data_IF_005369480427
#
_entry.id   IF_005369480427
#
_cell.length_a   1.000
_cell.length_b   1.000
_cell.length_c   1.000
_cell.angle_alpha   90.00
_cell.angle_beta   90.00
_cell.angle_gamma   90.00
#
_symmetry.space_group_name_H-M   'P 1'
#
loop_
_entity.id
_entity.type
_entity.pdbx_description
1 polymer ?
#
# COMPACT_ATOMS: atom_id res chain seq x y z
N UNK A 1 -10.77 -37.80 -19.17
CA UNK A 1 -12.40 -36.76 -19.20
C UNK A 1 -12.06 -35.27 -19.06
N UNK A 2 -12.16 -34.01 -19.38
CA UNK A 2 -11.73 -33.04 -19.44
C UNK A 2 -12.71 -32.60 -18.59
N UNK A 3 -12.40 -31.88 -17.67
CA UNK A 3 -12.89 -31.15 -16.63
C UNK A 3 -13.76 -30.33 -16.42
N UNK A 4 -12.82 -29.25 -17.46
CA UNK A 4 -13.87 -28.07 -18.84
C UNK A 4 -15.12 -28.44 -19.07
N UNK A 5 -14.88 -29.19 -19.93
CA UNK A 5 -15.96 -29.83 -20.35
C UNK A 5 -17.44 -30.41 -19.57
N UNK A 6 -16.67 -31.11 -18.75
CA UNK A 6 -17.80 -31.24 -17.78
C UNK A 6 -18.51 -30.51 -17.03
N UNK A 7 -17.98 -29.39 -16.67
CA UNK A 7 -18.13 -28.37 -15.59
C UNK A 7 -19.66 -27.37 -17.09
N UNK A 8 -18.67 -27.13 -17.65
CA UNK A 8 -19.83 -26.55 -18.81
C UNK A 8 -21.04 -27.08 -19.47
N UNK A 9 -20.86 -28.45 -19.37
CA UNK A 9 -22.17 -29.58 -19.32
C UNK A 9 -23.11 -29.30 -18.23
N UNK A 10 -22.36 -29.60 -17.03
CA UNK A 10 -23.52 -29.31 -15.85
C UNK A 10 -23.50 -28.03 -15.66
N UNK A 11 -22.88 -27.18 -16.05
CA UNK A 11 -24.04 -25.34 -15.89
C UNK A 11 -24.97 -25.23 -16.87
N UNK A 12 -24.91 -26.07 -17.91
CA UNK A 12 -25.45 -25.89 -18.90
C UNK A 12 -27.33 -26.40 -18.56
N UNK A 13 -26.43 -27.47 -18.37
CA UNK A 13 -27.76 -28.93 -17.57
C UNK A 13 -28.28 -27.99 -16.10
N UNK A 14 -27.79 -27.23 -15.56
CA UNK A 14 -28.40 -26.58 -14.06
C UNK A 14 -29.36 -25.19 -14.59
N UNK A 15 -28.68 -24.88 -15.84
CA UNK A 15 -29.40 -23.87 -16.55
C UNK A 15 -30.58 -23.49 -17.07
N UNK A 16 -30.92 -24.92 -17.63
CA UNK A 16 -31.96 -25.80 -18.31
C UNK A 16 -32.99 -26.04 -17.49
N UNK A 17 -32.89 -26.53 -15.95
CA UNK A 17 -34.56 -26.25 -15.08
C UNK A 17 -34.70 -25.34 -14.60
N UNK A 18 -35.93 -25.51 -14.60
CA UNK A 18 -36.86 -24.18 -14.31
C UNK A 18 -36.39 -24.28 -12.71
N UNK A 19 -35.96 -22.56 -11.86
CA UNK A 19 -36.23 -22.30 -10.56
C UNK A 19 -37.71 -22.98 -9.84
N UNK A 20 -37.10 -23.79 -9.09
CA UNK A 20 -37.82 -24.70 -8.24
C UNK A 20 -37.66 -24.16 -6.76
N UNK A 21 -38.58 -23.76 -6.05
CA UNK A 21 -38.87 -23.20 -4.78
C UNK A 21 -38.54 -24.08 -4.19
N UNK A 22 -38.88 -25.84 -4.73
CA UNK A 22 -38.66 -26.81 -3.72
C UNK A 22 -37.51 -27.31 -3.37
N UNK A 23 -36.76 -26.74 -2.42
CA UNK A 23 -35.06 -27.09 -1.74
C UNK A 23 -35.39 -28.31 -0.92
N UNK A 24 -34.02 -28.89 -1.50
CA UNK A 24 -34.10 -30.14 -0.53
C UNK A 24 -34.37 -30.11 0.97
N UNK A 25 -34.85 -30.61 1.92
CA UNK A 25 -34.85 -29.99 3.32
C UNK A 25 -33.08 -30.33 3.88
N UNK A 26 -32.55 -28.83 4.87
CA UNK A 26 -32.00 -28.87 5.30
C UNK A 26 -30.60 -28.81 3.65
N UNK A 27 -30.93 -28.56 2.86
CA UNK A 27 -29.53 -27.63 1.92
C UNK A 27 -28.94 -27.23 2.22
N UNK A 28 -29.96 -25.31 2.99
CA UNK A 28 -29.21 -24.10 3.04
C UNK A 28 -28.01 -24.80 4.16
N UNK A 29 -28.62 -25.52 5.36
CA UNK A 29 -27.70 -25.98 6.73
C UNK A 29 -26.20 -26.56 6.23
N UNK A 30 -26.37 -27.34 5.13
CA UNK A 30 -25.54 -28.09 4.44
C UNK A 30 -24.62 -26.98 3.84
N UNK A 31 -25.15 -26.53 2.42
CA UNK A 31 -24.27 -24.95 1.49
C UNK A 31 -23.47 -24.31 2.80
N UNK A 32 -24.14 -23.73 3.99
CA UNK A 32 -23.96 -22.46 4.94
C UNK A 32 -22.83 -23.60 6.02
N UNK A 33 -22.70 -24.74 6.09
CA UNK A 33 -21.56 -25.16 6.45
C UNK A 33 -20.25 -25.35 5.92
N UNK A 34 -19.89 -25.67 4.51
CA UNK A 34 -19.56 -25.79 3.61
C UNK A 34 -18.93 -24.45 3.38
N UNK A 35 -19.77 -23.55 3.31
CA UNK A 35 -19.27 -21.83 3.12
C UNK A 35 -18.50 -21.27 4.30
N UNK A 36 -18.82 -21.87 5.79
CA UNK A 36 -18.50 -21.62 7.25
C UNK A 36 -16.94 -22.43 7.34
N UNK A 37 -16.87 -23.36 7.03
CA UNK A 37 -15.60 -24.20 7.13
C UNK A 37 -14.73 -23.57 5.55
N UNK A 38 -15.00 -22.82 4.51
CA UNK A 38 -13.73 -22.31 4.08
C UNK A 38 -12.90 -21.41 4.71
N UNK A 39 -11.90 -21.51 5.00
CA UNK A 39 -10.79 -20.55 5.79
C UNK A 39 -11.27 -19.26 4.69
N UNK A 40 -11.76 -18.38 5.90
CA UNK A 40 -11.71 -16.75 5.03
C UNK A 40 -10.66 -16.80 4.28
N UNK A 41 -10.49 -16.68 2.76
CA UNK A 41 -9.47 -16.51 2.64
C UNK A 41 -8.83 -14.70 3.19
N UNK A 42 -7.99 -14.87 3.93
CA UNK A 42 -7.05 -13.55 4.75
C UNK A 42 -6.66 -12.40 4.19
N UNK A 43 -7.66 -12.15 3.14
CA UNK A 43 -7.95 -10.54 2.42
C UNK A 43 -6.48 -9.49 3.16
N UNK A 44 -7.53 -9.39 4.48
CA UNK A 44 -6.95 -8.68 5.56
C UNK A 44 -4.46 -9.02 5.93
N UNK A 45 -4.51 -9.86 5.84
CA UNK A 45 -3.17 -10.43 5.80
C UNK A 45 -2.57 -10.59 4.68
N UNK A 46 -3.17 -10.17 3.07
CA UNK A 46 -2.62 -9.99 1.62
C UNK A 46 -2.29 -8.25 2.01
N UNK A 47 -3.73 -7.37 2.12
CA UNK A 47 -3.71 -6.20 2.03
C UNK A 47 -2.05 -5.25 3.25
N UNK A 48 -2.36 -6.49 4.50
CA UNK A 48 -1.76 -5.95 5.27
C UNK A 48 0.14 -5.96 4.71
N UNK A 49 0.14 -6.87 4.42
CA UNK A 49 1.47 -7.53 3.48
C UNK A 49 1.74 -5.97 2.63
N UNK A 50 0.83 -5.34 1.91
CA UNK A 50 1.15 -4.78 0.40
C UNK A 50 1.42 -3.43 0.85
N UNK A 51 0.39 -3.08 2.50
CA UNK A 51 0.35 -1.92 3.34
C UNK A 51 1.99 -2.06 3.78
N UNK A 52 2.47 -2.85 4.28
CA UNK A 52 3.84 -3.05 4.90
C UNK A 52 4.94 -3.28 4.36
N UNK A 53 4.95 -3.13 2.82
CA UNK A 53 5.45 -3.58 1.59
C UNK A 53 6.23 -1.87 1.61
N UNK A 54 5.26 -0.91 1.91
CA UNK A 54 5.66 0.65 1.27
C UNK A 54 6.45 1.48 2.78
N UNK A 55 5.96 1.02 3.25
CA UNK A 55 6.36 1.14 4.96
C UNK A 55 7.91 0.92 5.49
N UNK A 56 7.97 0.01 5.22
CA UNK A 56 9.55 -0.73 5.11
C UNK A 56 10.57 -0.22 4.17
N UNK A 57 10.74 0.38 2.84
CA UNK A 57 11.61 1.25 2.27
C UNK A 57 11.84 2.85 3.18
N UNK A 58 10.44 3.08 4.02
CA UNK A 58 10.76 4.55 4.51
C UNK A 58 11.03 4.78 5.67
N UNK A 59 10.81 3.28 6.77
CA UNK A 59 11.68 3.15 7.62
C UNK A 59 12.94 2.50 7.71
N UNK A 60 13.41 2.02 6.34
CA UNK A 60 14.76 1.84 6.01
C UNK A 60 15.53 3.07 5.88
N UNK A 61 14.99 3.47 4.69
CA UNK A 61 15.36 5.32 4.62
C UNK A 61 16.19 6.19 5.79
N UNK A 62 15.08 6.25 6.62
CA UNK A 62 15.07 7.11 7.90
C UNK A 62 15.95 6.63 8.95
N UNK A 63 15.83 5.21 8.98
CA UNK A 63 17.33 4.85 9.94
C UNK A 63 18.83 4.73 9.05
N UNK A 64 18.76 4.41 7.99
CA UNK A 64 19.78 4.82 7.24
C UNK A 64 20.35 6.25 6.96
N UNK A 65 19.78 7.20 7.09
CA UNK A 65 19.58 8.85 7.57
C UNK A 65 20.47 9.15 8.97
N UNK A 66 19.22 8.35 9.69
CA UNK A 66 19.94 8.97 11.34
C UNK A 66 20.86 8.41 11.72
N UNK A 67 21.42 7.19 11.21
CA UNK A 67 22.40 6.54 11.31
C UNK A 67 23.61 6.96 10.73
N UNK A 68 23.48 7.91 9.32
CA UNK A 68 24.43 8.57 8.98
C UNK A 68 24.61 9.75 9.72
N UNK A 69 23.45 10.76 10.24
CA UNK A 69 23.95 11.86 11.13
C UNK A 69 24.40 11.44 12.36
N UNK A 70 24.50 10.49 12.47
CA UNK A 70 24.87 9.90 13.90
C UNK A 70 26.53 9.85 13.78
N UNK A 71 27.08 9.39 12.85
CA UNK A 71 28.35 8.79 12.19
C UNK A 71 28.79 9.70 11.30
N UNK A 72 28.51 10.29 10.82
CA UNK A 72 28.68 11.64 10.10
C UNK A 72 29.58 12.90 11.17
N UNK A 73 30.49 12.86 11.14
CA UNK A 73 31.64 14.21 11.71
C UNK A 73 30.30 15.57 11.35
N UNK A 74 30.27 16.19 12.99
CA UNK A 74 29.45 17.73 12.47
C UNK A 74 30.03 18.44 11.85
N UNK A 75 30.17 18.66 10.29
CA UNK A 75 30.52 19.76 9.51
C UNK A 75 30.10 21.03 10.46
N UNK A 76 30.65 21.39 11.53
CA UNK A 76 30.37 22.64 12.70
C UNK A 76 30.18 24.29 11.80
N UNK A 77 30.28 24.16 10.55
CA UNK A 77 29.80 25.35 9.70
C UNK A 77 28.33 25.46 8.61
N UNK A 78 28.18 23.96 8.48
CA UNK A 78 27.30 23.96 7.35
C UNK A 78 25.57 25.15 7.95
N UNK A 79 25.41 25.32 8.95
CA UNK A 79 24.20 25.72 9.28
C UNK A 79 24.74 26.95 8.95
N UNK A 80 25.59 27.54 9.63
CA UNK A 80 26.29 28.85 9.71
C UNK A 80 26.91 29.48 8.23
N UNK A 81 27.15 28.46 7.29
CA UNK A 81 27.13 29.27 6.03
C UNK A 81 25.75 29.39 5.24
N UNK A 82 25.13 28.21 5.35
CA UNK A 82 23.29 28.57 5.32
C UNK A 82 22.80 30.10 5.66
N UNK A 83 22.44 29.94 6.69
CA UNK A 83 22.16 31.38 7.77
C UNK A 83 23.32 32.67 6.76
N UNK A 84 24.51 32.65 6.71
CA UNK A 84 25.32 33.84 5.54
C UNK A 84 24.64 34.08 4.44
N UNK A 85 24.63 32.62 3.70
CA UNK A 85 24.25 32.65 2.57
C UNK A 85 22.21 33.09 1.80
N UNK A 86 21.90 32.95 2.99
CA UNK A 86 20.05 33.50 2.83
C UNK A 86 20.64 34.89 3.41
N UNK A 87 21.34 35.46 4.63
CA UNK A 87 21.27 36.97 4.61
C UNK A 87 21.99 37.26 3.45
N UNK A 88 22.69 36.90 2.91
CA UNK A 88 23.55 37.37 1.56
C UNK A 88 22.32 37.73 0.07
N UNK A 89 21.38 36.58 0.22
CA UNK A 89 20.59 36.49 -0.66
C UNK A 89 19.10 37.79 -0.14
N UNK A 90 18.89 38.08 0.76
CA UNK A 90 18.06 38.72 1.32
C UNK A 90 18.64 40.05 1.09
N UNK A 91 19.97 41.11 1.47
CA UNK A 91 19.98 41.89 1.40
C UNK A 91 20.83 42.43 0.13
N UNK A 92 21.20 41.45 -1.18
CA UNK A 92 21.04 41.80 -2.20
C UNK A 92 20.53 42.40 -3.47
N UNK A 93 18.97 42.49 -2.71
CA UNK A 93 18.09 42.97 -3.38
C UNK A 93 18.25 44.40 -2.86
N UNK A 94 18.35 45.38 -1.53
CA UNK A 94 18.45 46.44 -1.38
C UNK A 94 19.39 46.99 -1.55
N UNK A 95 20.90 46.40 -1.66
CA UNK A 95 22.53 47.01 -1.79
C UNK A 95 21.97 47.34 -3.30
N UNK A 96 21.73 46.90 -4.46
CA UNK A 96 21.35 47.62 -5.30
C UNK A 96 20.75 48.21 -5.80
N UNK A 97 19.60 49.00 -4.98
CA UNK A 97 18.54 49.64 -4.72
C UNK A 97 19.36 51.31 -4.21
N UNK A 98 20.37 50.70 -3.62
CA UNK A 98 21.40 52.26 -3.09
C UNK A 98 21.97 53.08 -3.93
N UNK A 99 22.26 52.32 -5.04
CA UNK A 99 23.69 52.43 -5.92
C UNK A 99 23.07 53.45 -7.38
N UNK A 100 21.65 53.51 -7.46
CA UNK A 100 20.99 53.82 -8.49
C UNK A 100 20.41 55.68 -8.09
N UNK A 101 21.00 56.53 -6.71
CA UNK A 101 20.37 57.72 -6.90
C UNK A 101 21.53 58.50 -6.84
#
# INVERSE_FOLDING_TARGET
>A
MNVVELQKKLLAAARANRPNEHVPYAFEKRVMARLGERPALDSLTLWNRTLWQAAAPCVALTLLLGVWTVLAPPEDNSGETFAADLETTLYAPFDSQTETQ
#
